data_IF_216015696249
#
_entry.id   IF_216015696249
#
_cell.length_a   1.000
_cell.length_b   1.000
_cell.length_c   1.000
_cell.angle_alpha   90.00
_cell.angle_beta   90.00
_cell.angle_gamma   90.00
#
_symmetry.space_group_name_H-M   'P 1'
#
loop_
_entity.id
_entity.type
_entity.pdbx_description
1 polymer ?
#
# COMPACT_ATOMS: atom_id res chain seq x y z
N UNK A 1 5.04 -9.55 -9.05
CA UNK A 1 4.99 -8.32 -8.33
C UNK A 1 5.09 -7.06 -9.68
N UNK A 2 3.62 -6.82 -9.70
CA UNK A 2 4.36 -5.34 -10.72
C UNK A 2 4.72 -4.76 -10.96
N UNK A 3 6.17 -4.20 -11.72
CA UNK A 3 7.22 -2.77 -11.28
C UNK A 3 6.00 -1.61 -11.04
N UNK A 4 4.85 -1.77 -11.90
CA UNK A 4 4.20 -0.44 -11.36
C UNK A 4 3.92 -0.28 -9.83
N UNK A 5 3.54 -0.76 -9.05
CA UNK A 5 3.80 -0.93 -7.98
C UNK A 5 4.29 -0.32 -7.08
N UNK A 6 5.72 -0.87 -7.11
CA UNK A 6 7.26 -0.03 -6.50
C UNK A 6 6.93 1.09 -6.95
N UNK A 7 6.94 1.60 -8.27
CA UNK A 7 6.91 2.81 -8.83
C UNK A 7 5.62 3.97 -8.21
N UNK A 8 4.84 3.23 -8.16
CA UNK A 8 3.70 3.71 -7.33
C UNK A 8 4.14 4.56 -5.91
N UNK A 9 4.50 3.34 -5.30
CA UNK A 9 4.54 3.62 -4.06
C UNK A 9 6.02 4.27 -3.86
N UNK A 10 7.11 4.52 -4.52
CA UNK A 10 7.92 5.44 -4.59
C UNK A 10 7.43 6.72 -4.71
N UNK A 11 6.23 7.40 -5.30
CA UNK A 11 5.65 8.51 -5.28
C UNK A 11 5.03 8.97 -4.53
N UNK A 12 4.25 7.97 -3.29
CA UNK A 12 4.16 7.83 -2.01
C UNK A 12 5.15 8.60 -1.00
N UNK A 13 5.90 7.70 -1.27
CA UNK A 13 7.61 7.99 -0.35
C UNK A 13 7.86 9.39 -0.68
N UNK A 14 7.99 10.02 -1.94
CA UNK A 14 8.10 11.36 -2.24
C UNK A 14 7.18 12.71 -1.37
N UNK A 15 6.10 12.10 -1.65
CA UNK A 15 4.85 12.93 -0.76
C UNK A 15 5.58 13.04 0.59
N UNK A 16 5.95 11.38 1.47
CA UNK A 16 6.12 11.23 2.47
C UNK A 16 7.20 12.56 2.99
N UNK A 17 8.56 12.38 1.99
CA UNK A 17 9.61 12.96 2.18
C UNK A 17 9.75 14.75 2.73
N UNK A 18 8.66 15.43 1.74
CA UNK A 18 8.46 16.58 2.31
C UNK A 18 6.97 16.90 2.96
N UNK A 19 6.74 16.08 3.60
CA UNK A 19 5.79 15.72 4.95
C UNK A 19 6.08 15.11 5.96
N UNK A 20 7.29 14.79 6.12
CA UNK A 20 7.82 14.50 7.31
C UNK A 20 8.01 15.12 8.78
N UNK A 21 7.78 16.58 8.44
CA UNK A 21 7.43 17.38 9.43
C UNK A 21 5.68 17.28 10.19
N UNK A 22 5.13 16.56 9.94
CA UNK A 22 3.89 16.16 10.48
C UNK A 22 3.99 14.73 11.00
N UNK A 23 4.71 15.03 12.13
CA UNK A 23 4.79 13.34 12.59
C UNK A 23 3.82 12.92 13.22
N UNK A 24 2.06 13.50 13.27
CA UNK A 24 1.50 12.93 13.47
C UNK A 24 0.72 11.66 12.53
N UNK A 25 1.47 12.19 11.14
CA UNK A 25 0.94 11.07 9.57
C UNK A 25 1.66 10.21 10.03
N UNK A 26 2.74 10.19 10.43
CA UNK A 26 3.96 8.58 10.62
C UNK A 26 3.69 8.17 12.27
N UNK A 27 3.10 8.94 13.07
CA UNK A 27 2.52 7.91 14.46
C UNK A 27 1.07 7.20 14.25
N UNK A 28 0.59 8.00 13.11
CA UNK A 28 -1.09 7.55 13.10
C UNK A 28 -1.08 5.59 12.30
N UNK A 29 -0.10 6.06 11.25
CA UNK A 29 0.64 4.50 10.45
C UNK A 29 1.54 3.83 11.61
N UNK A 30 1.91 4.45 12.11
CA UNK A 30 2.64 3.60 13.11
C UNK A 30 1.77 2.87 14.78
N UNK A 31 0.45 3.40 14.35
CA UNK A 31 -0.85 3.31 15.33
C UNK A 31 -1.24 1.57 14.60
N UNK A 32 -1.28 2.21 13.54
CA UNK A 32 -2.42 0.69 12.73
C UNK A 32 -1.32 -0.80 13.04
N UNK A 33 -0.06 -1.01 13.19
CA UNK A 33 0.78 -2.23 13.38
C UNK A 33 -0.03 -2.69 15.00
N UNK A 34 0.66 -1.19 15.59
CA UNK A 34 0.28 -1.52 17.16
C UNK A 34 -1.31 -2.17 17.57
N UNK A 35 -2.06 -1.41 17.02
CA UNK A 35 -3.22 -1.83 17.37
C UNK A 35 -3.60 -3.13 16.91
N UNK A 36 -3.45 -3.52 15.78
CA UNK A 36 -3.17 -4.49 15.17
C UNK A 36 -2.85 -5.64 16.06
N UNK A 37 -1.51 -5.36 16.66
CA UNK A 37 -0.59 -6.17 17.49
C UNK A 37 -2.01 -6.58 19.26
N UNK A 38 -2.21 -5.55 19.26
CA UNK A 38 -3.71 -5.55 20.62
C UNK A 38 -4.13 -6.42 20.49
N UNK A 39 -4.92 -6.39 18.87
CA UNK A 39 -6.22 -7.14 19.11
C UNK A 39 -5.80 -8.71 18.69
N UNK A 40 -4.83 -8.77 18.09
CA UNK A 40 -4.41 -10.41 18.04
C UNK A 40 -3.69 -10.92 19.70
N UNK A 41 -3.25 -9.78 20.19
CA UNK A 41 -2.37 -9.89 21.24
C UNK A 41 -0.98 -10.87 21.18
N UNK A 42 -0.42 -10.69 19.90
CA UNK A 42 1.09 -11.11 19.19
C UNK A 42 1.38 -10.33 18.25
N UNK A 43 3.21 -10.46 18.56
CA UNK A 43 4.23 -9.48 18.11
C UNK A 43 4.25 -10.59 16.82
N UNK A 44 5.04 -10.11 15.93
CA UNK A 44 5.24 -10.74 14.59
C UNK A 44 7.05 -11.24 14.85
N UNK A 45 6.99 -11.94 14.66
CA UNK A 45 8.38 -12.84 15.00
C UNK A 45 9.18 -11.91 13.59
N UNK A 46 9.02 -12.49 12.33
CA UNK A 46 9.34 -12.24 10.72
C UNK A 46 7.91 -11.07 10.35
N UNK A 47 7.96 -10.22 9.64
CA UNK A 47 7.40 -9.41 8.82
C UNK A 47 7.84 -9.05 7.67
N UNK A 48 7.26 -8.86 6.73
CA UNK A 48 7.26 -8.77 4.93
C UNK A 48 6.54 -7.74 4.55
N UNK A 49 6.68 -6.19 4.25
CA UNK A 49 6.23 -5.47 3.30
C UNK A 49 6.34 -5.76 2.18
N UNK A 50 5.21 -5.39 1.58
CA UNK A 50 5.05 -5.82 -0.20
C UNK A 50 4.89 -4.31 -0.55
N UNK A 51 6.10 -3.87 -0.93
CA UNK A 51 6.00 -1.60 -1.36
C UNK A 51 6.54 -1.47 -0.20
N UNK A 52 6.58 -0.13 -0.85
CA UNK A 52 7.06 0.87 0.24
C UNK A 52 5.54 0.98 1.16
N UNK A 53 5.81 1.05 2.27
CA UNK A 53 4.12 1.66 3.43
C UNK A 53 4.79 2.39 4.25
N UNK A 54 4.02 3.84 4.51
CA UNK A 54 4.53 4.23 5.87
C UNK A 54 4.47 3.63 7.24
N UNK A 55 3.77 2.81 6.92
CA UNK A 55 3.76 1.54 8.47
C UNK A 55 5.36 1.14 8.66
N UNK A 56 6.44 0.78 7.60
CA UNK A 56 7.61 0.45 7.73
C UNK A 56 8.92 1.73 8.70
N UNK A 57 8.08 2.80 8.78
CA UNK A 57 8.97 3.87 9.32
C UNK A 57 8.60 3.94 10.78
N UNK A 58 9.43 4.02 11.72
CA UNK A 58 9.50 3.64 13.22
C UNK A 58 9.17 2.25 13.62
N UNK A 59 9.06 1.06 12.57
CA UNK A 59 9.15 -0.50 13.15
C UNK A 59 10.53 -0.97 13.74
N UNK A 60 10.07 -1.29 14.71
CA UNK A 60 10.97 -1.88 15.95
C UNK A 60 11.41 -3.61 15.72
N UNK A 61 10.82 -4.31 14.88
CA UNK A 61 10.85 -5.88 14.96
C UNK A 61 11.98 -5.90 14.25
N UNK A 62 12.56 -7.49 15.31
CA UNK A 62 13.74 -8.16 14.87
C UNK A 62 13.87 -8.22 13.55
N UNK A 63 13.02 -8.92 13.09
CA UNK A 63 13.27 -9.14 11.40
C UNK A 63 12.15 -9.08 10.74
N UNK A 64 12.88 -7.54 10.07
CA UNK A 64 11.78 -6.61 9.06
C UNK A 64 12.32 -6.95 7.79
N UNK A 65 11.46 -7.67 6.59
CA UNK A 65 11.80 -8.44 5.29
C UNK A 65 11.13 -6.91 4.21
N UNK A 66 11.97 -6.94 3.31
CA UNK A 66 10.85 -5.66 2.15
C UNK A 66 11.04 -6.71 1.32
N UNK A 67 10.01 -6.52 -0.37
CA UNK A 67 9.62 -7.01 -1.52
C UNK A 67 8.82 -5.85 -1.89
N UNK A 68 9.63 -6.20 -3.68
CA UNK A 68 8.95 -4.68 -4.72
C UNK A 68 8.62 -3.26 -4.21
N UNK A 69 10.05 -2.78 -3.81
CA UNK A 69 10.45 -1.23 -3.87
C UNK A 69 11.14 -0.73 -4.96
N UNK A 70 11.60 0.42 -4.97
CA UNK A 70 12.54 1.24 -6.17
C UNK A 70 14.07 0.98 -5.88
N UNK A 71 15.10 1.30 -6.20
CA UNK A 71 16.08 1.18 -5.86
C UNK A 71 16.72 2.82 -5.14
N UNK A 72 15.39 3.78 -5.50
CA UNK A 72 15.12 4.90 -4.63
C UNK A 72 14.80 4.91 -3.57
N UNK A 73 13.87 4.08 -3.61
CA UNK A 73 13.46 3.36 -1.87
C UNK A 73 14.25 2.87 -1.21
N UNK A 74 15.25 2.10 -1.72
CA UNK A 74 16.08 1.11 -1.26
C UNK A 74 16.90 2.26 -0.13
N UNK A 75 17.61 3.28 -1.16
CA UNK A 75 18.60 4.73 -0.72
C UNK A 75 17.76 5.20 0.29
N UNK A 76 17.09 5.87 0.04
CA UNK A 76 16.03 6.44 1.18
C UNK A 76 16.23 5.64 2.52
N UNK A 77 15.27 4.46 2.76
CA UNK A 77 15.30 3.47 3.61
C UNK A 77 16.97 3.53 4.47
N UNK A 78 17.72 3.15 3.42
CA UNK A 78 19.45 3.07 3.68
C UNK A 78 19.63 4.59 4.92
N UNK A 79 19.55 5.36 3.89
CA UNK A 79 20.00 6.86 4.62
C UNK A 79 18.57 7.30 5.96
N UNK A 80 17.54 6.46 6.51
CA UNK A 80 16.88 7.00 7.77
C UNK A 80 17.72 5.77 8.25
N UNK A 81 18.44 4.71 8.27
CA UNK A 81 19.06 3.59 9.28
C UNK A 81 17.84 2.66 9.82
N UNK A 82 16.55 2.21 8.86
CA UNK A 82 15.83 1.48 9.34
C UNK A 82 16.45 0.04 8.51
N UNK A 83 16.98 -1.08 9.13
CA UNK A 83 17.40 -1.98 9.10
C UNK A 83 15.94 -3.53 8.75
N UNK A 84 16.42 -3.61 7.89
CA UNK A 84 15.76 -4.64 6.99
C UNK A 84 16.02 -5.22 6.07
N UNK A 85 16.25 -6.73 5.37
CA UNK A 85 16.44 -7.82 4.57
C UNK A 85 15.00 -7.42 2.94
N UNK A 86 16.19 -7.05 1.76
CA UNK A 86 15.52 -7.18 0.92
C UNK A 86 15.21 -8.48 0.05
N UNK A 87 13.94 -8.77 -0.46
CA UNK A 87 13.80 -10.12 -1.12
C UNK A 87 13.56 -9.65 -2.31
N UNK A 88 14.49 -9.96 -3.22
CA UNK A 88 13.54 -9.92 -5.07
C UNK A 88 12.12 -10.26 -5.46
N UNK A 89 11.30 -10.11 -6.13
CA UNK A 89 10.21 -10.45 -6.11
C UNK A 89 10.02 -11.70 -6.79
N UNK A 90 10.90 -12.55 -7.57
CA UNK A 90 10.89 -13.68 -8.47
C UNK A 90 11.55 -14.46 -7.27
N UNK A 91 12.18 -14.56 -6.22
CA UNK A 91 12.53 -15.12 -5.12
C UNK A 91 11.56 -15.58 -4.12
N UNK A 92 10.59 -14.63 -3.91
CA UNK A 92 9.23 -14.59 -2.97
C UNK A 92 8.99 -16.01 -3.02
N UNK A 93 8.60 -17.15 -4.07
CA UNK A 93 8.23 -18.52 -4.07
C UNK A 93 8.95 -19.51 -3.45
N UNK A 94 9.67 -19.41 -3.04
CA UNK A 94 10.81 -19.78 -1.62
C UNK A 94 10.80 -19.36 -0.47
N UNK A 95 9.85 -18.51 -0.35
CA UNK A 95 9.59 -18.14 1.05
C UNK A 95 8.06 -18.22 1.77
N UNK A 96 7.36 -19.38 0.51
CA UNK A 96 6.25 -20.06 1.33
C UNK A 96 5.86 -20.16 2.93
N UNK A 97 5.24 -19.08 3.55
CA UNK A 97 4.75 -19.57 5.19
C UNK A 97 5.97 -19.63 5.87
N UNK A 98 7.04 -18.43 5.84
CA UNK A 98 8.25 -18.11 6.37
C UNK A 98 7.51 -16.43 7.03
N UNK A 99 6.78 -15.87 7.15
CA UNK A 99 6.43 -14.90 7.42
C UNK A 99 5.15 -14.70 8.54
N UNK A 100 5.94 -14.27 9.89
CA UNK A 100 4.61 -14.49 10.35
C UNK A 100 3.07 -13.19 10.08
N UNK A 101 3.50 -12.46 9.55
CA UNK A 101 2.95 -10.80 9.19
C UNK A 101 3.27 -10.69 8.01
N UNK A 102 2.22 -10.64 6.72
CA UNK A 102 2.68 -10.11 5.17
C UNK A 102 2.04 -8.50 5.11
N UNK A 103 2.85 -7.64 5.58
CA UNK A 103 1.76 -5.93 5.08
C UNK A 103 1.67 -5.85 3.71
N UNK A 104 0.70 -5.82 2.68
CA UNK A 104 0.46 -5.78 1.64
C UNK A 104 -0.56 -4.61 1.80
N UNK A 105 0.12 -2.86 2.14
CA UNK A 105 -0.65 -2.20 2.36
C UNK A 105 -0.64 -1.23 1.20
N UNK A 106 -1.37 0.21 0.80
CA UNK A 106 -1.37 1.11 -0.08
C UNK A 106 -2.42 0.37 -1.72
N UNK A 107 -3.28 0.33 -0.90
CA UNK A 107 -4.24 -0.70 -2.08
C UNK A 107 -3.92 -1.74 -3.21
N UNK A 108 -2.34 -2.53 -2.09
CA UNK A 108 -1.59 -3.45 -3.33
C UNK A 108 -2.82 -3.95 -4.35
N UNK A 109 -3.90 -4.81 -3.62
CA UNK A 109 -4.71 -5.39 -4.50
C UNK A 109 -5.80 -4.66 -5.49
N UNK A 110 -5.80 -3.76 -5.55
CA UNK A 110 -6.17 -2.58 -6.63
C UNK A 110 -5.38 -3.00 -8.11
N UNK A 111 -3.50 -3.30 -7.79
CA UNK A 111 -3.04 -2.64 -8.76
C UNK A 111 -3.09 -4.31 -9.78
N UNK A 112 -3.95 -4.70 -10.20
CA UNK A 112 -4.19 -5.30 -11.17
C UNK A 112 -5.13 -5.45 -12.35
N UNK A 113 -4.96 -6.15 -13.48
CA UNK A 113 -5.90 -5.86 -14.85
C UNK A 113 -6.91 -6.48 -14.80
N UNK A 114 -7.22 -7.53 -14.51
CA UNK A 114 -8.26 -8.75 -14.34
C UNK A 114 -8.57 -8.82 -12.74
N UNK A 115 -10.11 -9.54 -12.61
CA UNK A 115 -10.52 -10.39 -11.34
C UNK A 115 -9.48 -11.46 -11.09
N UNK A 116 -8.90 -12.05 -12.18
CA UNK A 116 -8.37 -13.25 -12.05
C UNK A 116 -6.49 -12.89 -11.50
N UNK A 117 -6.32 -11.94 -11.94
CA UNK A 117 -4.95 -11.19 -11.42
C UNK A 117 -4.91 -10.68 -10.02
N UNK A 118 -6.49 -10.37 -9.69
CA UNK A 118 -6.42 -9.74 -7.93
C UNK A 118 -6.27 -11.09 -6.95
N UNK A 119 -7.25 -12.34 -7.88
CA UNK A 119 -7.47 -13.29 -7.01
C UNK A 119 -5.64 -14.43 -6.77
N UNK A 120 -5.38 -14.26 -7.98
CA UNK A 120 -3.67 -14.55 -7.90
C UNK A 120 -2.57 -13.93 -6.86
N UNK A 121 -3.00 -12.22 -6.94
CA UNK A 121 -2.03 -11.24 -5.67
C UNK A 121 -2.93 -11.68 -4.62
N UNK A 122 -3.62 -12.22 -4.08
CA UNK A 122 -4.23 -12.39 -2.87
C UNK A 122 -3.59 -13.70 -2.36
N UNK A 123 -3.70 -14.84 -3.59
CA UNK A 123 -3.42 -16.37 -3.32
C UNK A 123 -1.69 -16.53 -2.97
N UNK A 124 -1.01 -15.22 -3.57
CA UNK A 124 0.40 -15.45 -3.65
C UNK A 124 0.67 -14.52 -1.97
N UNK A 125 -0.02 -13.56 -2.04
CA UNK A 125 0.20 -13.21 -0.54
C UNK A 125 -0.35 -14.15 0.90
N UNK A 126 -1.00 -14.75 0.34
CA UNK A 126 -1.75 -15.39 1.39
C UNK A 126 -0.54 -17.17 1.60
N UNK A 127 -0.09 -17.22 0.15
CA UNK A 127 1.11 -18.28 0.58
C UNK A 127 2.04 -18.12 1.21
N UNK A 128 2.57 -16.42 1.42
CA UNK A 128 4.23 -16.12 2.11
C UNK A 128 3.17 -16.02 3.94
N UNK A 129 2.15 -15.71 3.85
CA UNK A 129 1.70 -15.51 5.52
C UNK A 129 1.65 -16.39 6.16
N UNK A 130 2.34 -16.68 7.17
CA UNK A 130 2.07 -17.64 7.93
C UNK A 130 0.62 -17.57 8.96
N UNK A 131 0.79 -16.37 9.82
CA UNK A 131 0.06 -16.28 10.75
C UNK A 131 -1.45 -15.17 10.30
N UNK A 132 -1.00 -13.56 9.52
CA UNK A 132 -1.74 -12.62 9.43
C UNK A 132 -1.47 -12.02 8.29
N UNK A 133 -1.83 -11.35 7.47
CA UNK A 133 -1.85 -10.46 6.30
C UNK A 133 -2.56 -8.96 6.64
N UNK A 134 -1.87 -7.81 6.72
CA UNK A 134 -2.22 -6.91 7.11
C UNK A 134 -2.01 -5.84 5.37
N UNK A 135 -3.78 -5.40 5.36
CA UNK A 135 -3.84 -4.88 3.91
C UNK A 135 -4.54 -3.29 3.88
N UNK A 136 -4.76 -2.49 3.44
CA UNK A 136 -5.53 -1.54 3.27
C UNK A 136 -5.99 -1.29 1.75
N UNK A 137 -7.65 -0.88 1.89
CA UNK A 137 -8.80 -0.69 1.06
C UNK A 137 -9.50 0.17 0.77
N UNK A 138 -9.64 0.67 0.18
CA UNK A 138 -11.36 1.65 0.11
C UNK A 138 -12.65 0.96 0.03
N UNK A 139 -13.18 1.76 0.58
CA UNK A 139 -14.74 1.65 0.48
C UNK A 139 -15.51 2.19 -1.12
N UNK A 140 -15.38 1.29 -2.33
CA UNK A 140 -15.31 1.27 -3.67
C UNK A 140 -16.87 1.49 -3.93
N UNK A 141 -17.67 0.54 -2.93
CA UNK A 141 -19.25 0.50 -3.12
C UNK A 141 -19.62 1.72 -3.52
N UNK A 142 -19.46 2.52 -2.55
CA UNK A 142 -20.24 4.04 -2.88
C UNK A 142 -19.59 5.01 -3.40
N UNK A 143 -18.13 4.76 -4.35
CA UNK A 143 -17.88 5.77 -5.33
C UNK A 143 -18.59 6.12 -6.76
N UNK A 144 -18.79 6.76 -6.96
CA UNK A 144 -19.48 7.81 -8.54
C UNK A 144 -18.13 8.38 -9.18
N UNK A 145 -18.12 6.84 -10.04
CA UNK A 145 -16.70 7.02 -11.08
C UNK A 145 -17.13 8.16 -12.42
N UNK A 146 -16.50 8.82 -12.16
CA UNK A 146 -16.45 10.03 -13.36
C UNK A 146 -15.26 9.19 -14.09
N UNK A 147 -15.61 9.82 -15.38
CA UNK A 147 -14.94 9.14 -16.66
C UNK A 147 -13.45 9.84 -16.38
N UNK A 148 -13.30 11.00 -15.95
CA UNK A 148 -11.67 11.50 -15.72
C UNK A 148 -11.94 11.99 -14.09
N UNK A 149 -11.11 11.82 -13.20
CA UNK A 149 -11.06 12.75 -12.14
C UNK A 149 -9.51 13.10 -11.73
N UNK A 150 -9.31 14.38 -11.30
CA UNK A 150 -8.18 14.60 -10.77
C UNK A 150 -8.66 14.76 -8.82
N UNK A 151 -7.40 14.12 -8.49
CA UNK A 151 -7.36 13.91 -6.94
C UNK A 151 -7.34 15.23 -6.94
N UNK A 152 -7.12 15.65 -5.41
CA UNK A 152 -6.93 17.16 -4.72
C UNK A 152 -5.47 17.35 -4.76
N UNK A 153 -4.89 18.50 -5.27
CA UNK A 153 -3.51 18.54 -5.30
C UNK A 153 -2.75 18.33 -3.32
N UNK A 154 -2.41 17.67 -2.90
CA UNK A 154 -1.18 17.52 -1.92
C UNK A 154 -0.32 18.64 -2.05
N UNK A 155 -0.32 19.93 -1.81
CA UNK A 155 0.90 20.68 -1.71
C UNK A 155 1.87 20.88 -0.57
N UNK A 156 3.14 20.54 -0.56
CA UNK A 156 4.08 20.70 0.46
C UNK A 156 4.78 21.85 -0.15
N UNK A 157 5.07 22.43 1.14
CA UNK A 157 5.93 23.53 1.20
C UNK A 157 6.98 23.57 2.28
N UNK A 158 8.01 23.15 1.54
CA UNK A 158 9.43 23.52 2.74
C UNK A 158 10.00 24.58 2.17
N UNK A 159 10.97 25.45 2.92
CA UNK A 159 11.51 27.18 3.31
C UNK A 159 11.76 27.55 1.90
N UNK A 160 12.16 26.58 1.25
CA UNK A 160 13.10 26.73 0.06
C UNK A 160 12.07 26.41 -1.39
N UNK A 161 11.39 25.34 -0.96
CA UNK A 161 11.02 24.55 -2.56
C UNK A 161 9.53 24.22 -1.80
N UNK A 162 8.78 24.54 -3.03
CA UNK A 162 7.39 23.70 -3.57
C UNK A 162 7.21 22.77 -4.26
N UNK A 163 6.34 21.58 -3.60
CA UNK A 163 6.28 20.01 -4.32
C UNK A 163 4.64 20.16 -3.92
N UNK A 164 3.70 19.51 -5.38
CA UNK A 164 2.86 19.53 -5.47
C UNK A 164 2.84 17.80 -6.30
N UNK A 165 1.96 17.09 -5.34
CA UNK A 165 1.27 16.05 -6.03
C UNK A 165 -0.06 16.07 -6.66
N UNK A 166 -0.87 15.15 -7.93
CA UNK A 166 -1.67 15.48 -8.26
C UNK A 166 -2.02 14.18 -8.90
N UNK A 167 -2.77 13.49 -8.26
CA UNK A 167 -3.58 12.11 -9.51
C UNK A 167 -4.22 12.23 -10.18
N UNK A 168 -4.09 12.00 -11.20
CA UNK A 168 -5.03 12.11 -12.43
C UNK A 168 -5.77 10.54 -12.76
N UNK A 169 -7.30 10.14 -12.46
CA UNK A 169 -7.87 9.03 -13.13
C UNK A 169 -8.21 9.16 -13.61
N UNK A 170 -8.05 8.02 -15.14
CA UNK A 170 -9.15 8.07 -16.27
C UNK A 170 -9.46 6.86 -15.98
N UNK A 171 -10.83 6.51 -15.99
CA UNK A 171 -11.82 4.99 -15.95
C UNK A 171 -12.19 4.52 -17.06
N UNK A 172 -12.40 3.29 -17.54
CA UNK A 172 -12.43 2.97 -18.16
C UNK A 172 -13.97 2.29 -18.52
N UNK A 173 -14.51 2.46 -20.07
CA UNK A 173 -15.69 3.05 -20.24
C UNK A 173 -16.60 1.17 -20.12
N UNK A 174 -15.85 0.33 -20.64
CA UNK A 174 -15.98 -1.24 -20.75
C UNK A 174 -15.54 -1.97 -19.26
N UNK A 175 -15.37 -1.57 -18.81
CA UNK A 175 -15.25 -2.08 -17.45
C UNK A 175 -14.76 -0.90 -15.80
N UNK A 176 -16.05 -0.67 -15.85
CA UNK A 176 -16.39 0.50 -14.86
C UNK A 176 -15.65 0.63 -12.99
N UNK A 177 -14.71 -1.01 -12.97
CA UNK A 177 -14.50 -1.37 -12.11
C UNK A 177 -12.77 -1.20 -12.45
N UNK A 178 -12.92 -1.05 -13.78
CA UNK A 178 -10.94 -0.26 -13.93
C UNK A 178 -10.64 1.04 -14.29
N UNK A 179 -9.78 1.46 -13.60
CA UNK A 179 -8.98 2.88 -14.27
C UNK A 179 -7.37 3.25 -14.13
N UNK A 180 -6.65 3.68 -14.65
CA UNK A 180 -5.34 4.04 -15.19
C UNK A 180 -5.61 5.71 -14.17
N UNK A 181 -4.07 5.30 -13.60
CA UNK A 181 -4.05 6.48 -12.59
C UNK A 181 -2.25 7.09 -12.80
N UNK A 182 -2.33 8.60 -13.35
CA UNK A 182 -1.51 8.52 -13.24
C UNK A 182 -0.93 9.89 -12.29
N UNK A 183 0.12 9.90 -11.56
CA UNK A 183 0.90 10.44 -10.96
C UNK A 183 1.61 11.67 -11.33
N UNK A 184 1.41 13.08 -10.89
CA UNK A 184 1.94 14.51 -11.44
C UNK A 184 2.85 14.59 -10.35
N UNK A 185 4.01 14.98 -10.28
CA UNK A 185 4.84 15.74 -9.28
C UNK A 185 5.53 17.11 -10.06
N UNK A 186 5.06 17.79 -9.29
CA UNK A 186 5.23 19.46 -9.99
C UNK A 186 6.06 19.96 -8.80
N UNK A 187 7.45 19.91 -9.16
CA UNK A 187 8.44 21.09 -8.12
C UNK A 187 8.76 22.15 -8.86
N UNK A 188 8.86 23.19 -8.58
CA UNK A 188 8.80 24.83 -8.76
C UNK A 188 8.40 24.89 -10.73
N UNK A 189 9.14 25.06 -11.91
CA UNK A 189 8.84 24.77 -13.38
C UNK A 189 8.86 24.15 -14.02
N UNK A 190 8.88 22.25 -12.90
CA UNK A 190 9.39 21.03 -13.56
C UNK A 190 8.10 20.14 -13.01
N UNK A 191 7.69 19.25 -14.21
CA UNK A 191 6.68 17.91 -13.95
C UNK A 191 7.24 16.86 -14.27
N UNK A 192 7.11 16.38 -13.70
CA UNK A 192 7.30 14.67 -13.50
C UNK A 192 5.88 13.91 -13.34
N UNK A 193 5.80 13.28 -14.64
CA UNK A 193 4.71 12.23 -14.54
C UNK A 193 4.97 11.01 -14.40
N UNK A 194 4.19 10.45 -13.32
CA UNK A 194 5.01 8.87 -13.22
C UNK A 194 3.46 8.10 -13.81
N UNK A 195 3.72 6.75 -14.54
CA UNK A 195 2.09 6.02 -14.93
C UNK A 195 2.42 6.14 -16.35
N UNK A 196 1.29 5.87 -16.80
CA UNK A 196 -0.60 5.17 -16.30
C UNK A 196 -0.01 4.31 -15.60
N UNK A 197 -0.70 3.81 -14.33
CA UNK A 197 -0.67 2.82 -13.52
C UNK A 197 -2.29 1.52 -13.61
N UNK A 198 -2.54 0.76 -14.62
CA UNK A 198 -3.36 0.05 -14.59
C UNK A 198 -3.98 -0.56 -13.06
N UNK A 199 -5.27 0.15 -12.79
CA UNK A 199 -5.56 -0.49 -10.99
C UNK A 199 -7.10 -1.07 -11.40
N UNK A 200 -8.16 -2.01 -11.07
CA UNK A 200 -8.88 -2.40 -10.85
C UNK A 200 -9.37 -2.43 -9.12
N UNK A 201 -10.94 -1.72 -9.40
CA UNK A 201 -11.37 -2.04 -7.47
C UNK A 201 -11.03 -3.38 -7.42
N UNK A 202 -10.88 -3.60 -5.64
CA UNK A 202 -11.17 -4.60 -4.99
C UNK A 202 -12.35 -4.06 -3.75
N UNK A 203 -13.91 -4.91 -4.08
CA UNK A 203 -14.35 -4.85 -2.90
C UNK A 203 -14.19 -5.59 -1.74
N UNK A 204 -14.90 -5.42 -0.67
CA UNK A 204 -14.79 -6.50 0.67
C UNK A 204 -14.82 -7.37 0.40
N UNK A 205 -16.06 -7.71 -0.17
CA UNK A 205 -16.82 -8.95 -0.43
C UNK A 205 -15.55 -10.31 -1.04
N UNK A 206 -15.13 -9.48 -1.99
CA UNK A 206 -14.35 -9.94 -3.24
C UNK A 206 -12.94 -10.41 -1.93
N UNK A 207 -12.38 -9.56 -1.67
CA UNK A 207 -11.50 -9.81 -1.02
C UNK A 207 -11.69 -10.82 0.33
N UNK A 208 -12.76 -11.04 0.83
CA UNK A 208 -12.60 -12.02 1.82
C UNK A 208 -13.49 -13.23 0.77
N UNK A 209 -13.85 -13.18 -0.49
CA UNK A 209 -13.70 -14.65 -0.59
C UNK A 209 -12.68 -15.19 -1.21
N UNK A 210 -11.52 -14.12 -1.89
CA UNK A 210 -10.41 -14.68 -2.44
C UNK A 210 -9.23 -15.46 -0.98
N UNK A 211 -9.57 -14.55 0.06
CA UNK A 211 -9.02 -14.90 1.29
C UNK A 211 -9.18 -15.94 1.58
N UNK A 212 -10.49 -16.41 1.59
CA UNK A 212 -11.02 -17.95 2.03
C UNK A 212 -10.50 -19.07 1.44
N UNK A 213 -10.64 -18.66 -0.35
CA UNK A 213 -10.24 -19.56 -1.42
C UNK A 213 -8.60 -19.87 -1.35
N UNK A 214 -7.90 -18.88 -0.79
CA UNK A 214 -6.76 -19.34 -0.18
C UNK A 214 -6.37 -19.65 0.78
N UNK A 215 -7.40 -20.19 1.76
CA UNK A 215 -6.67 -20.76 2.82
C UNK A 215 -7.23 -20.20 4.09
N UNK A 216 -7.39 -18.73 4.24
CA UNK A 216 -7.76 -17.90 4.92
C UNK A 216 -8.81 -18.28 6.29
N UNK A 217 -8.67 -18.10 7.45
CA UNK A 217 -9.85 -18.43 8.85
C UNK A 217 -10.39 -17.25 8.76
N UNK A 218 -10.28 -16.09 9.12
CA UNK A 218 -11.00 -14.70 9.50
C UNK A 218 -10.66 -13.48 8.98
N UNK A 219 -11.27 -13.03 8.41
CA UNK A 219 -11.34 -11.83 7.64
C UNK A 219 -11.96 -10.39 8.81
N UNK A 220 -11.18 -9.66 9.06
CA UNK A 220 -11.65 -8.87 9.53
C UNK A 220 -11.36 -7.31 9.41
N UNK A 221 -12.32 -5.88 9.42
CA UNK A 221 -12.44 -4.86 9.25
C UNK A 221 -12.18 -3.85 10.82
N UNK A 222 -11.15 -3.75 10.86
CA UNK A 222 -10.64 -2.29 11.86
C UNK A 222 -11.44 -1.04 11.69
N UNK A 223 -12.44 -1.21 12.42
CA UNK A 223 -13.15 0.47 11.70
C UNK A 223 -12.24 1.49 13.05
N UNK A 224 -11.77 1.23 13.84
CA UNK A 224 -10.74 1.86 14.68
C UNK A 224 -9.62 2.67 14.34
N UNK A 225 -9.32 1.98 13.29
CA UNK A 225 -7.91 2.22 12.75
C UNK A 225 -7.99 2.77 11.12
N UNK A 226 -9.13 3.23 10.87
CA UNK A 226 -9.35 3.81 9.55
C UNK A 226 -8.65 4.92 9.77
N UNK A 227 -7.57 5.53 8.43
CA UNK A 227 -6.86 6.97 8.02
C UNK A 227 -7.27 7.49 7.02
N UNK A 228 -7.32 8.54 7.11
CA UNK A 228 -7.73 9.17 5.50
C UNK A 228 -6.25 9.40 4.81
N UNK A 229 -6.27 8.72 3.76
CA UNK A 229 -5.27 8.87 2.71
C UNK A 229 -5.00 9.96 2.45
N UNK A 230 -3.28 9.93 2.36
CA UNK A 230 -2.52 11.03 2.23
C UNK A 230 -2.42 12.01 1.26
N UNK A 231 -3.21 11.63 -0.41
CA UNK A 231 -3.82 12.19 -1.62
C UNK A 231 -5.07 12.26 -1.68
N UNK A 232 -5.92 11.93 -1.00
CA UNK A 232 -7.38 11.73 -0.84
C UNK A 232 -7.94 12.27 -0.20
N UNK A 233 -9.58 12.78 0.29
CA UNK A 233 -10.51 12.89 1.11
C UNK A 233 -10.83 11.82 1.80
N UNK A 234 -10.65 10.29 0.76
CA UNK A 234 -11.39 9.11 1.07
C UNK A 234 -10.39 8.63 2.10
N UNK A 235 -11.33 7.68 3.19
CA UNK A 235 -10.89 6.88 4.43
C UNK A 235 -10.34 5.22 3.90
N UNK A 236 -9.43 4.95 4.00
CA UNK A 236 -8.39 3.82 3.81
C UNK A 236 -8.96 2.81 5.21
N UNK A 237 -9.45 1.79 4.95
CA UNK A 237 -9.75 0.65 5.83
C UNK A 237 -8.78 0.15 6.16
N UNK A 238 -8.10 0.08 7.41
CA UNK A 238 -7.53 -1.45 7.36
C UNK A 238 -7.74 -2.99 8.01
N UNK A 239 -7.10 -3.81 7.21
CA UNK A 239 -7.89 -5.07 6.76
C UNK A 239 -6.98 -5.95 7.76
N UNK A 240 -6.92 -7.20 8.59
CA UNK A 240 -6.37 -7.99 8.79
C UNK A 240 -7.03 -9.40 8.35
N UNK A 241 -6.34 -10.29 7.88
CA UNK A 241 -7.09 -11.90 7.17
C UNK A 241 -5.99 -12.61 8.00
N UNK A 242 -6.36 -13.21 8.77
CA UNK A 242 -5.56 -14.70 9.34
C UNK A 242 -5.92 -15.88 8.84
N UNK A 243 -4.53 -16.80 8.52
CA UNK A 243 -4.13 -17.86 7.78
C UNK A 243 -4.18 -19.28 8.37
#
# INVERSE_FOLDING_TARGET
MPLSFATYTYTSLNALKFNLKSQDAINKKQEILSGIEHHYKSTPNNILFVGFSPMMLGVTYKNVFVTGITNETKNYLDSIAIKYTYIDAKDLKGYAKQFSWVVAGDEYFTFAQTEQDQQASVALIASLAKDLIVTTLRDYKNQNFKDREFSQPLAVYNHSESLIFLEYHKYEYSDKNAWATTVYEMQDDKTQAYGPFTRRAMFFKQLAKFSIDAGAKQFYVHKDLMYKSLIRKNYEHVISISI
#
